data_IF_115441958106
#
_entry.id   IF_115441958106
#
_cell.length_a   1.000
_cell.length_b   1.000
_cell.length_c   1.000
_cell.angle_alpha   90.00
_cell.angle_beta   90.00
_cell.angle_gamma   90.00
#
_symmetry.space_group_name_H-M   'P 1'
#
loop_
_entity.id
_entity.type
_entity.pdbx_description
1 polymer ?
#
# COMPACT_ATOMS: atom_id res chain seq x y z
N UNK A 1 -11.80 -29.89 -10.35
CA UNK A 1 -12.62 -30.35 -10.96
C UNK A 1 -13.29 -29.61 -12.40
N UNK A 2 -14.16 -28.51 -11.39
CA UNK A 2 -14.13 -27.24 -12.75
C UNK A 2 -13.36 -26.77 -13.71
N UNK A 3 -12.57 -26.22 -13.45
CA UNK A 3 -11.22 -26.17 -14.28
C UNK A 3 -10.82 -27.25 -14.98
N UNK A 4 -10.58 -27.78 -14.81
CA UNK A 4 -10.42 -29.57 -16.48
C UNK A 4 -11.51 -29.75 -16.66
N UNK A 5 -13.21 -29.52 -15.91
CA UNK A 5 -13.93 -29.96 -17.22
C UNK A 5 -14.12 -28.76 -18.57
N UNK A 6 -13.94 -27.82 -17.62
CA UNK A 6 -14.22 -26.27 -18.95
C UNK A 6 -12.94 -26.21 -19.49
N UNK A 7 -11.56 -26.71 -19.38
CA UNK A 7 -10.52 -26.99 -20.42
C UNK A 7 -10.57 -28.44 -21.41
N UNK A 8 -11.68 -29.30 -20.90
CA UNK A 8 -12.01 -30.01 -21.70
C UNK A 8 -9.73 -31.48 -21.46
N UNK A 9 -9.40 -31.21 -20.57
CA UNK A 9 -8.27 -32.37 -20.25
C UNK A 9 -7.68 -31.97 -19.03
N UNK A 10 -7.24 -32.48 -18.46
CA UNK A 10 -6.14 -32.93 -17.10
C UNK A 10 -5.11 -32.45 -17.45
N UNK A 11 -4.77 -31.29 -16.27
CA UNK A 11 -2.89 -30.41 -16.94
C UNK A 11 -2.98 -30.62 -15.38
N UNK A 12 -1.14 -29.81 -15.08
CA UNK A 12 -0.60 -29.37 -13.90
C UNK A 12 -1.05 -27.67 -13.74
N UNK A 13 -2.19 -26.91 -13.51
CA UNK A 13 -2.71 -26.16 -13.08
C UNK A 13 -1.31 -25.12 -12.26
N UNK A 14 -0.15 -25.84 -11.63
CA UNK A 14 0.76 -25.15 -11.29
C UNK A 14 1.94 -24.41 -12.44
N UNK A 15 1.75 -25.36 -13.83
CA UNK A 15 2.76 -25.42 -14.79
C UNK A 15 2.22 -24.05 -15.57
N UNK A 16 3.10 -22.94 -15.57
CA UNK A 16 2.93 -21.79 -16.44
C UNK A 16 3.07 -22.41 -18.06
N UNK A 17 3.54 -23.17 -18.21
CA UNK A 17 3.69 -23.81 -19.87
C UNK A 17 2.62 -24.83 -20.27
N UNK A 18 1.84 -25.55 -19.20
CA UNK A 18 0.94 -26.57 -19.43
C UNK A 18 -0.16 -25.40 -19.64
N UNK A 19 -0.24 -24.53 -19.10
CA UNK A 19 -1.38 -23.80 -18.70
C UNK A 19 -1.35 -22.76 -19.94
N UNK A 20 -0.13 -22.67 -20.62
CA UNK A 20 -0.31 -21.88 -21.35
C UNK A 20 -0.63 -22.64 -22.61
N UNK A 21 -0.15 -23.55 -23.13
CA UNK A 21 -0.96 -24.78 -23.63
C UNK A 21 -2.39 -24.51 -24.00
N UNK A 22 -3.16 -24.93 -23.44
CA UNK A 22 -4.64 -24.74 -22.72
C UNK A 22 -4.99 -23.88 -23.43
N UNK A 23 -4.94 -22.66 -22.53
CA UNK A 23 -5.25 -21.18 -22.63
C UNK A 23 -5.33 -21.18 -24.34
N UNK A 24 -4.09 -20.94 -25.02
CA UNK A 24 -3.91 -20.52 -26.27
C UNK A 24 -3.72 -21.43 -27.46
N UNK A 25 -3.64 -22.97 -27.42
CA UNK A 25 -3.83 -23.51 -28.11
C UNK A 25 -4.94 -24.62 -28.37
N UNK A 26 -5.20 -24.57 -27.10
CA UNK A 26 -6.44 -25.90 -27.26
C UNK A 26 -7.71 -25.18 -27.14
N UNK A 27 -7.92 -23.95 -26.20
CA UNK A 27 -8.97 -22.87 -26.04
C UNK A 27 -8.88 -21.64 -27.19
N UNK A 28 -8.01 -22.02 -27.69
CA UNK A 28 -7.91 -20.98 -28.78
C UNK A 28 -7.91 -19.32 -28.38
N UNK A 29 -7.27 -19.01 -27.24
CA UNK A 29 -7.69 -17.41 -26.96
C UNK A 29 -6.64 -16.90 -27.24
N UNK A 30 -7.49 -15.81 -27.04
CA UNK A 30 -6.30 -13.89 -28.03
C UNK A 30 -4.76 -14.31 -27.51
N UNK A 31 -3.63 -14.75 -27.66
CA UNK A 31 -2.52 -14.44 -26.97
C UNK A 31 -2.30 -12.57 -26.72
N UNK A 32 -1.91 -12.28 -25.74
CA UNK A 32 -1.84 -11.55 -25.39
C UNK A 32 -0.20 -10.65 -25.19
N UNK A 33 0.37 -11.59 -24.79
CA UNK A 33 2.21 -11.44 -24.45
C UNK A 33 2.74 -12.61 -24.55
N UNK A 34 4.30 -12.61 -25.37
CA UNK A 34 4.72 -13.50 -24.77
C UNK A 34 5.51 -13.53 -23.46
N UNK A 35 6.29 -14.52 -22.63
CA UNK A 35 7.23 -14.73 -22.01
C UNK A 35 8.27 -13.56 -22.26
N UNK A 36 9.30 -13.13 -21.12
CA UNK A 36 9.91 -12.31 -21.14
C UNK A 36 11.78 -12.60 -22.30
N UNK A 37 11.45 -14.44 -21.46
CA UNK A 37 12.11 -15.21 -22.97
C UNK A 37 11.74 -15.37 -24.14
N UNK A 38 10.68 -14.83 -24.53
CA UNK A 38 9.86 -14.87 -25.87
C UNK A 38 10.38 -16.33 -25.92
N UNK A 39 9.52 -17.75 -25.05
CA UNK A 39 9.74 -18.85 -25.46
C UNK A 39 8.87 -19.36 -25.26
N UNK A 40 7.51 -18.62 -24.86
CA UNK A 40 6.73 -19.55 -24.56
C UNK A 40 5.39 -18.07 -24.11
N UNK A 41 3.99 -18.39 -23.60
CA UNK A 41 3.09 -17.42 -23.45
C UNK A 41 3.09 -17.35 -22.18
N UNK A 42 2.79 -16.02 -21.66
CA UNK A 42 2.49 -15.71 -20.48
C UNK A 42 1.18 -15.33 -20.30
N UNK A 43 1.13 -15.88 -18.55
CA UNK A 43 0.16 -16.68 -18.02
C UNK A 43 0.07 -15.88 -16.75
N UNK A 44 0.64 -14.43 -16.66
CA UNK A 44 0.81 -13.40 -15.28
C UNK A 44 -0.77 -12.66 -14.92
N UNK A 45 -0.95 -12.28 -13.95
CA UNK A 45 -2.11 -11.97 -13.59
C UNK A 45 -2.78 -10.81 -14.40
N UNK A 46 -2.24 -10.11 -15.31
CA UNK A 46 -2.21 -8.96 -16.08
C UNK A 46 -3.40 -9.83 -17.28
N UNK A 47 -2.33 -10.71 -17.76
CA UNK A 47 -2.78 -11.47 -19.31
C UNK A 47 -4.17 -12.21 -18.86
N UNK A 48 -4.29 -12.80 -17.65
CA UNK A 48 -5.74 -13.68 -17.22
C UNK A 48 -6.53 -12.79 -16.75
N UNK A 49 -6.73 -11.82 -16.31
CA UNK A 49 -7.46 -10.56 -15.67
C UNK A 49 -8.11 -10.20 -17.21
N UNK A 50 -7.42 -10.23 -18.72
CA UNK A 50 -7.61 -10.13 -19.68
C UNK A 50 -8.77 -11.07 -20.30
N UNK A 51 -8.11 -12.34 -20.17
CA UNK A 51 -8.72 -13.31 -20.97
C UNK A 51 -10.00 -13.98 -20.14
N UNK A 52 -10.12 -13.25 -18.67
CA UNK A 52 -11.38 -13.77 -18.13
C UNK A 52 -12.39 -13.05 -18.93
N UNK A 53 -12.52 -12.01 -19.63
CA UNK A 53 -13.83 -11.41 -20.76
C UNK A 53 -14.07 -12.51 -21.65
N UNK A 54 -13.37 -13.42 -22.42
CA UNK A 54 -13.09 -13.96 -23.00
C UNK A 54 -13.40 -15.91 -22.80
N UNK A 55 -13.41 -16.38 -21.51
CA UNK A 55 -13.47 -17.72 -21.02
C UNK A 55 -13.36 -17.94 -19.58
N UNK A 56 -13.93 -18.59 -18.65
CA UNK A 56 -14.19 -18.69 -17.63
C UNK A 56 -13.20 -19.18 -16.72
N UNK A 57 -12.05 -20.04 -17.84
CA UNK A 57 -10.90 -20.87 -17.32
C UNK A 57 -10.13 -20.18 -16.25
N UNK A 58 -10.07 -18.59 -17.19
CA UNK A 58 -8.50 -17.48 -16.70
C UNK A 58 -9.45 -17.22 -15.42
N UNK A 59 -10.36 -16.81 -14.72
CA UNK A 59 -10.86 -16.65 -13.70
C UNK A 59 -11.12 -17.59 -12.91
N UNK A 60 -10.95 -18.54 -12.79
CA UNK A 60 -10.90 -19.70 -12.13
C UNK A 60 -9.59 -19.72 -11.57
N UNK A 61 -8.38 -20.10 -12.56
CA UNK A 61 -6.75 -20.09 -12.27
C UNK A 61 -6.61 -19.01 -11.39
N UNK A 62 -7.12 -17.44 -11.66
CA UNK A 62 -6.52 -16.70 -10.49
C UNK A 62 -7.33 -17.08 -9.35
N UNK A 63 -8.70 -17.71 -9.16
CA UNK A 63 -9.06 -17.57 -7.84
C UNK A 63 -8.40 -19.16 -7.30
N UNK A 64 -8.16 -20.37 -8.00
CA UNK A 64 -7.08 -21.16 -7.87
C UNK A 64 -5.71 -20.92 -7.16
N UNK A 65 -5.06 -19.79 -7.77
CA UNK A 65 -3.78 -19.16 -7.40
C UNK A 65 -4.39 -18.10 -6.43
N UNK A 66 -4.76 -17.78 -6.10
CA UNK A 66 -4.98 -17.00 -4.75
C UNK A 66 -5.38 -17.99 -3.84
N UNK A 67 -6.27 -18.62 -3.76
CA UNK A 67 -6.49 -19.66 -2.61
C UNK A 67 -5.20 -20.60 -2.35
N UNK A 68 -4.50 -20.55 -3.35
CA UNK A 68 -3.17 -22.04 -3.08
C UNK A 68 -2.41 -21.00 -2.37
N UNK A 69 -2.19 -19.86 -2.61
CA UNK A 69 -1.25 -18.92 -1.86
C UNK A 69 -2.10 -18.95 -0.64
N UNK A 70 -2.62 -18.58 -0.13
CA UNK A 70 -3.53 -18.28 0.81
C UNK A 70 -2.92 -19.62 1.77
N UNK A 71 -3.50 -21.01 1.06
CA UNK A 71 -3.16 -22.23 1.65
C UNK A 71 -1.84 -22.30 2.10
N UNK A 72 -0.87 -22.46 1.33
CA UNK A 72 0.36 -22.30 1.29
C UNK A 72 1.11 -21.46 2.60
N UNK A 73 0.70 -20.13 1.98
CA UNK A 73 1.58 -19.52 2.88
C UNK A 73 0.98 -19.48 4.37
N UNK A 74 0.32 -18.99 4.46
CA UNK A 74 -0.79 -18.87 5.61
C UNK A 74 -1.34 -19.79 6.37
N UNK A 75 -2.10 -20.80 5.94
CA UNK A 75 -3.24 -21.80 6.96
C UNK A 75 -1.94 -23.00 7.34
N UNK A 76 -1.30 -23.52 6.06
CA UNK A 76 -0.36 -24.26 6.11
C UNK A 76 1.26 -24.01 6.94
N UNK A 77 1.69 -22.84 6.47
CA UNK A 77 3.09 -22.77 6.93
C UNK A 77 3.02 -21.95 8.52
N UNK A 78 1.88 -21.32 8.52
CA UNK A 78 1.81 -20.48 10.01
C UNK A 78 1.61 -21.20 11.28
N UNK A 79 0.88 -22.39 11.00
CA UNK A 79 0.88 -23.57 12.08
C UNK A 79 2.46 -23.74 12.81
N UNK A 80 3.24 -24.21 11.70
CA UNK A 80 4.21 -25.00 11.88
C UNK A 80 5.16 -23.76 12.53
N UNK A 81 4.96 -22.59 12.75
CA UNK A 81 5.49 -21.18 13.44
C UNK A 81 4.97 -20.76 14.80
N UNK A 82 3.91 -21.60 14.77
CA UNK A 82 3.79 -21.45 16.29
C UNK A 82 5.20 -21.93 17.38
N UNK A 83 5.30 -20.99 17.85
CA UNK A 83 6.42 -21.23 18.89
C UNK A 83 5.80 -22.05 20.31
N UNK A 84 7.24 -23.54 20.46
CA UNK A 84 6.29 -23.78 21.58
C UNK A 84 6.22 -23.77 22.79
N UNK A 85 7.23 -23.07 23.27
CA UNK A 85 6.83 -21.99 24.75
C UNK A 85 5.91 -20.90 24.94
N UNK A 86 5.73 -20.01 23.71
CA UNK A 86 4.70 -19.19 23.75
C UNK A 86 3.58 -19.17 23.37
N UNK A 87 3.61 -20.19 22.62
CA UNK A 87 2.48 -20.21 22.06
C UNK A 87 1.60 -18.96 20.94
N UNK A 88 2.85 -18.21 20.45
CA UNK A 88 2.50 -17.47 19.22
C UNK A 88 3.52 -17.49 17.82
N UNK A 89 2.76 -16.64 17.33
CA UNK A 89 3.80 -16.41 16.22
C UNK A 89 4.58 -15.14 16.00
N UNK A 90 6.12 -15.27 15.96
CA UNK A 90 6.93 -14.39 15.87
C UNK A 90 7.36 -14.21 14.74
N UNK A 91 7.47 -12.83 14.21
CA UNK A 91 8.18 -12.19 12.84
C UNK A 91 9.46 -11.32 13.17
N UNK A 92 9.93 -11.71 11.93
CA UNK A 92 11.52 -11.00 12.22
C UNK A 92 11.09 -9.23 11.83
N UNK A 93 11.52 -8.66 12.00
CA UNK A 93 11.32 -6.94 11.37
C UNK A 93 12.77 -6.63 11.02
N UNK A 94 12.88 -6.53 9.57
CA UNK A 94 14.56 -6.10 9.04
C UNK A 94 14.16 -4.10 8.91
N UNK A 95 15.37 -3.91 9.34
CA UNK A 95 15.42 -2.47 9.53
C UNK A 95 15.83 -1.80 7.97
N UNK A 96 16.73 -2.93 7.25
CA UNK A 96 17.90 -2.64 6.36
C UNK A 96 17.68 -2.65 4.98
N UNK A 97 16.73 -3.39 4.88
CA UNK A 97 15.73 -3.96 3.45
C UNK A 97 15.56 -3.49 2.37
N UNK A 98 14.25 -2.36 3.11
CA UNK A 98 13.59 -1.55 2.17
C UNK A 98 14.50 -0.08 1.89
N UNK A 99 14.41 -0.08 0.87
CA UNK A 99 15.14 1.31 0.37
C UNK A 99 14.43 2.53 0.74
N UNK A 100 13.00 2.76 1.51
CA UNK A 100 12.20 3.96 1.70
C UNK A 100 12.90 3.97 3.45
N UNK A 101 13.35 2.90 4.01
CA UNK A 101 13.21 3.15 5.11
C UNK A 101 12.45 2.01 6.47
N UNK A 102 11.21 1.86 5.28
CA UNK A 102 10.19 0.85 5.55
C UNK A 102 10.70 -0.14 6.22
N UNK A 103 10.24 -0.62 7.76
CA UNK A 103 9.67 -2.24 8.36
C UNK A 103 9.79 -3.27 7.15
N UNK A 104 11.03 -4.12 7.06
CA UNK A 104 10.08 -5.22 6.42
C UNK A 104 9.77 -6.45 7.24
N UNK A 105 9.07 -7.54 6.92
CA UNK A 105 8.25 -8.61 8.12
C UNK A 105 8.87 -9.90 7.26
N UNK A 106 9.97 -10.48 8.25
CA UNK A 106 10.25 -11.99 7.41
C UNK A 106 9.90 -13.62 8.51
N UNK A 107 9.71 -14.38 8.29
CA UNK A 107 9.98 -15.38 8.47
C UNK A 107 8.87 -15.46 10.15
N UNK A 108 7.56 -15.29 9.81
CA UNK A 108 6.56 -15.18 8.90
C UNK A 108 6.74 -13.82 8.01
N UNK A 109 5.97 -13.23 6.79
CA UNK A 109 5.91 -11.99 6.34
C UNK A 109 4.64 -11.72 6.68
N UNK A 110 4.15 -11.16 8.20
CA UNK A 110 2.75 -10.88 8.38
C UNK A 110 1.92 -9.09 7.74
N UNK A 111 3.48 -8.69 7.18
CA UNK A 111 2.36 -7.36 6.37
C UNK A 111 2.02 -7.87 5.18
N UNK A 112 2.37 -9.24 4.48
CA UNK A 112 1.43 -9.32 3.57
C UNK A 112 0.39 -10.11 3.55
N UNK A 113 -0.20 -10.38 4.66
CA UNK A 113 -1.92 -10.88 4.85
C UNK A 113 -2.86 -10.09 4.02
N UNK A 114 -3.57 -10.46 2.77
CA UNK A 114 -4.68 -10.05 2.79
C UNK A 114 -5.46 -9.51 3.56
N UNK A 115 -6.22 -8.35 3.05
CA UNK A 115 -7.35 -7.39 3.88
C UNK A 115 -8.81 -7.51 3.31
N UNK A 116 -8.75 -7.21 1.86
CA UNK A 116 -9.30 -6.93 0.86
C UNK A 116 -10.59 -7.86 0.53
N UNK A 117 -10.35 -9.03 0.58
CA UNK A 117 -10.90 -10.53 0.51
C UNK A 117 -11.52 -11.48 1.90
N UNK A 118 -12.50 -11.71 1.65
CA UNK A 118 -13.46 -12.20 2.81
C UNK A 118 -12.30 -13.44 3.32
N UNK A 119 -11.49 -14.18 2.36
CA UNK A 119 -10.41 -15.28 2.85
C UNK A 119 -9.38 -14.71 3.86
N UNK A 120 -8.65 -13.80 2.93
CA UNK A 120 -8.23 -12.88 3.97
C UNK A 120 -8.49 -12.39 5.51
N UNK A 121 -9.52 -11.58 5.11
CA UNK A 121 -10.36 -11.67 6.67
C UNK A 121 -10.09 -12.88 7.69
N UNK A 122 -10.48 -14.23 6.97
CA UNK A 122 -10.59 -15.18 8.04
C UNK A 122 -9.35 -15.44 8.23
N UNK A 123 -8.32 -15.25 7.67
CA UNK A 123 -6.50 -15.54 8.28
C UNK A 123 -6.58 -14.88 9.52
N UNK A 124 -6.97 -13.33 9.19
CA UNK A 124 -6.39 -12.28 9.88
C UNK A 124 -7.00 -12.60 11.60
N UNK A 125 -8.53 -13.18 11.33
CA UNK A 125 -9.56 -13.33 12.58
C UNK A 125 -8.80 -14.35 13.50
N UNK A 126 -8.19 -15.20 12.79
CA UNK A 126 -6.82 -16.34 13.24
C UNK A 126 -6.20 -15.81 14.64
N UNK A 127 -5.63 -14.44 14.28
CA UNK A 127 -4.32 -14.02 15.01
C UNK A 127 -5.49 -13.49 15.71
N UNK A 128 -5.56 -13.54 17.13
CA UNK A 128 -6.17 -13.34 18.26
C UNK A 128 -5.04 -13.02 19.64
N UNK A 129 -5.59 -12.02 20.73
CA UNK A 129 -4.82 -11.36 21.72
C UNK A 129 -4.31 -12.42 22.67
N UNK A 130 -4.21 -11.84 23.50
CA UNK A 130 -4.12 -13.44 24.85
C UNK A 130 -4.97 -13.50 25.48
N UNK A 131 -5.58 -14.39 26.64
CA UNK A 131 -7.33 -14.78 26.80
C UNK A 131 -7.40 -13.47 27.46
N UNK A 132 -8.74 -12.62 27.25
CA UNK A 132 -9.40 -11.60 27.94
C UNK A 132 -8.76 -10.38 27.15
N UNK A 133 -7.36 -10.71 26.76
CA UNK A 133 -7.05 -9.07 26.26
C UNK A 133 -8.01 -8.36 25.12
N UNK A 134 -7.40 -7.56 24.59
CA UNK A 134 -8.41 -7.03 22.85
C UNK A 134 -7.01 -6.49 22.09
N UNK A 135 -6.99 -6.87 20.75
CA UNK A 135 -6.28 -6.27 19.81
C UNK A 135 -6.59 -4.89 19.52
N UNK A 136 -5.63 -3.98 19.79
CA UNK A 136 -5.98 -2.69 19.09
C UNK A 136 -4.99 -2.42 17.93
N UNK A 137 -5.44 -1.56 16.95
CA UNK A 137 -5.01 -0.80 15.86
C UNK A 137 -5.13 0.46 15.58
N UNK A 138 -3.85 1.12 15.46
CA UNK A 138 -3.41 2.56 15.24
C UNK A 138 -3.21 2.70 13.97
N UNK A 139 -3.97 3.21 12.96
CA UNK A 139 -3.53 3.58 11.57
C UNK A 139 -3.61 4.68 11.09
N UNK A 140 -2.29 5.36 10.63
CA UNK A 140 -1.78 7.04 10.23
C UNK A 140 -3.37 7.30 8.90
N UNK A 141 -4.13 8.53 9.12
CA UNK A 141 -4.79 8.74 8.07
C UNK A 141 -3.59 8.99 6.98
N UNK A 142 -4.01 8.65 5.87
CA UNK A 142 -3.55 9.25 4.39
C UNK A 142 -1.99 10.22 5.13
N UNK A 143 -1.08 9.61 5.61
CA UNK A 143 -0.12 10.09 5.93
C UNK A 143 0.76 10.24 5.16
N UNK A 144 0.77 9.66 3.74
CA UNK A 144 1.67 10.33 2.61
C UNK A 144 1.32 11.46 1.99
N UNK A 145 0.00 11.48 1.72
CA UNK A 145 -0.75 12.64 1.19
C UNK A 145 -0.55 14.00 2.46
N UNK A 146 -0.50 14.13 3.62
CA UNK A 146 -0.31 14.60 4.67
C UNK A 146 1.32 15.35 4.53
N UNK A 147 1.86 14.28 4.26
CA UNK A 147 3.09 15.16 3.92
C UNK A 147 3.81 15.42 2.94
N UNK A 148 2.87 15.10 1.59
CA UNK A 148 2.83 15.51 0.67
C UNK A 148 2.61 17.32 0.84
N UNK A 149 1.37 17.55 1.49
CA UNK A 149 0.95 18.74 1.78
C UNK A 149 1.99 19.66 2.65
N UNK A 150 2.55 18.84 3.87
CA UNK A 150 3.91 19.62 3.90
C UNK A 150 4.97 19.93 3.49
N UNK A 151 5.67 19.32 2.61
CA UNK A 151 6.77 19.09 1.91
C UNK A 151 6.41 20.00 0.55
N UNK A 152 5.63 19.97 -0.02
CA UNK A 152 5.07 20.97 -1.13
C UNK A 152 4.78 22.49 -0.67
N UNK A 153 4.19 22.41 0.68
CA UNK A 153 3.54 24.02 0.96
C UNK A 153 2.62 24.17 0.28
N UNK A 154 1.58 23.32 -0.29
CA UNK A 154 0.52 23.71 -1.16
C UNK A 154 -0.75 24.16 -0.31
N UNK A 155 -1.08 25.52 -0.58
CA UNK A 155 -2.00 25.90 0.48
C UNK A 155 -3.27 25.30 0.40
N UNK A 156 -3.88 24.54 -0.58
CA UNK A 156 -4.89 24.14 -1.01
C UNK A 156 -5.06 22.61 0.07
N UNK A 157 -4.18 22.29 -0.34
CA UNK A 157 -3.75 20.83 0.29
C UNK A 157 -3.69 20.95 2.08
N UNK A 158 -2.80 21.83 2.01
CA UNK A 158 -2.59 22.43 3.61
C UNK A 158 -4.07 22.48 4.45
N UNK A 159 -4.78 23.73 3.68
CA UNK A 159 -6.29 24.01 3.98
C UNK A 159 -7.20 22.70 4.07
N UNK A 160 -7.33 22.00 3.21
CA UNK A 160 -8.11 21.06 3.18
C UNK A 160 -7.71 19.87 4.14
N UNK A 161 -6.23 19.75 4.62
CA UNK A 161 -6.33 19.04 5.96
C UNK A 161 -6.78 19.26 7.06
N UNK A 162 -6.59 20.77 7.59
CA UNK A 162 -6.73 21.64 8.48
C UNK A 162 -8.41 21.91 8.79
N UNK A 163 -9.28 21.77 7.86
CA UNK A 163 -10.73 21.85 7.84
C UNK A 163 -10.87 20.13 7.72
N UNK A 164 -10.26 19.13 7.85
CA UNK A 164 -10.70 17.84 8.19
C UNK A 164 -11.66 17.78 6.62
N UNK A 165 -11.27 18.08 5.62
CA UNK A 165 -12.22 17.89 4.43
C UNK A 165 -12.03 16.22 3.35
N UNK A 166 -12.42 15.54 2.96
CA UNK A 166 -12.26 14.40 2.05
C UNK A 166 -11.52 14.84 1.39
N UNK A 167 -9.99 14.70 1.28
CA UNK A 167 -9.20 14.99 0.31
C UNK A 167 -9.12 14.22 -1.09
N UNK A 168 -10.05 13.34 -1.35
CA UNK A 168 -10.11 12.24 -2.40
C UNK A 168 -11.59 13.18 -2.77
N UNK A 169 -12.30 13.57 -2.13
CA UNK A 169 -13.59 14.05 -2.76
C UNK A 169 -13.51 15.11 -3.29
N UNK A 170 -12.61 16.40 -2.45
CA UNK A 170 -11.97 17.05 -3.03
C UNK A 170 -10.69 17.18 -3.81
N UNK A 171 -10.40 16.57 -3.96
CA UNK A 171 -8.96 16.13 -5.51
C UNK A 171 -10.60 15.94 -6.92
N UNK A 172 -11.39 14.99 -6.45
CA UNK A 172 -12.43 14.58 -7.24
C UNK A 172 -12.87 15.92 -8.01
N UNK A 173 -13.93 16.44 -7.21
CA UNK A 173 -14.96 18.08 -7.67
C UNK A 173 -13.01 18.60 -8.43
N UNK A 174 -12.29 18.93 -8.06
CA UNK A 174 -11.07 19.98 -8.81
C UNK A 174 -10.67 18.99 -9.91
N UNK A 175 -10.37 18.07 -10.40
CA UNK A 175 -9.96 17.41 -11.25
C UNK A 175 -11.15 16.94 -12.49
N UNK A 176 -12.24 17.06 -11.97
CA UNK A 176 -13.14 16.07 -12.91
C UNK A 176 -13.86 17.42 -13.43
N UNK A 177 -13.71 18.82 -12.74
CA UNK A 177 -14.58 19.77 -12.38
C UNK A 177 -16.20 19.75 -12.23
N UNK A 178 -16.62 19.13 -11.37
CA UNK A 178 -18.01 18.85 -10.98
C UNK A 178 -18.17 19.57 -9.65
N UNK A 179 -18.92 19.79 -8.62
CA UNK A 179 -19.50 20.78 -7.82
C UNK A 179 -19.01 19.78 -6.57
N UNK A 180 -18.54 19.84 -5.38
CA UNK A 180 -17.87 19.14 -4.02
C UNK A 180 -19.63 17.45 -3.48
N UNK A 181 -20.63 18.73 -4.13
CA UNK A 181 -22.20 18.10 -3.93
C UNK A 181 -22.28 16.85 -4.82
N UNK A 182 -21.80 16.97 -6.12
CA UNK A 182 -21.89 16.22 -7.12
C UNK A 182 -20.98 14.84 -7.03
N UNK A 183 -19.75 15.05 -6.25
CA UNK A 183 -18.91 13.55 -6.58
C UNK A 183 -19.12 12.47 -6.18
N UNK A 184 -19.52 11.78 -7.25
CA UNK A 184 -19.83 10.50 -6.73
C UNK A 184 -19.03 9.23 -6.24
N UNK A 185 -19.43 8.42 -5.58
CA UNK A 185 -18.34 7.44 -5.02
C UNK A 185 -16.72 6.85 -5.75
N UNK A 186 -17.40 6.30 -7.20
CA UNK A 186 -17.05 6.35 -8.55
C UNK A 186 -15.81 7.43 -8.59
N UNK A 187 -16.19 8.41 -8.65
CA UNK A 187 -15.35 9.65 -9.19
C UNK A 187 -14.34 10.09 -7.48
N UNK A 188 -14.72 10.00 -6.55
CA UNK A 188 -13.66 9.65 -5.44
C UNK A 188 -12.69 8.47 -4.93
N UNK A 189 -13.31 7.37 -5.93
CA UNK A 189 -12.28 6.12 -5.98
C UNK A 189 -10.92 6.44 -7.01
N UNK A 190 -11.75 7.01 -8.23
CA UNK A 190 -10.84 7.57 -9.48
C UNK A 190 -9.77 8.99 -8.35
N UNK A 191 -10.28 9.71 -7.83
CA UNK A 191 -9.36 10.38 -7.38
C UNK A 191 -8.56 10.19 -6.41
N UNK A 192 -9.02 9.09 -5.69
CA UNK A 192 -7.89 8.30 -4.92
C UNK A 192 -6.86 7.75 -5.81
N UNK A 193 -7.24 7.15 -6.99
CA UNK A 193 -6.56 6.89 -7.66
C UNK A 193 -5.19 8.24 -8.53
N UNK A 194 -5.65 9.07 -8.68
CA UNK A 194 -4.74 10.01 -8.81
C UNK A 194 -3.91 10.64 -7.85
N UNK A 195 -4.32 10.77 -6.69
CA UNK A 195 -3.51 11.52 -5.54
C UNK A 195 -2.05 10.52 -5.36
N UNK A 196 -2.71 9.36 -4.99
CA UNK A 196 -1.42 8.37 -4.91
C UNK A 196 -0.60 8.11 -6.28
N UNK A 197 -1.53 8.29 -7.57
CA UNK A 197 -0.75 8.40 -8.94
C UNK A 197 0.53 9.05 -8.93
N UNK A 198 0.21 10.75 -8.57
CA UNK A 198 1.08 11.98 -8.52
C UNK A 198 2.11 11.63 -7.86
N UNK A 199 2.13 11.57 -6.35
CA UNK A 199 2.60 10.79 -5.37
C UNK A 199 3.87 9.36 -5.90
N UNK A 200 3.69 8.53 -6.28
CA UNK A 200 4.36 7.98 -7.03
C UNK A 200 4.98 7.83 -8.71
N UNK A 201 4.32 9.59 -9.07
CA UNK A 201 4.93 9.92 -10.64
C UNK A 201 4.80 8.65 -11.40
N UNK A 202 3.26 8.52 -11.54
CA UNK A 202 2.34 7.71 -12.51
C UNK A 202 2.00 8.63 -13.59
N UNK A 203 2.60 8.60 -15.25
CA UNK A 203 2.81 9.01 -16.02
C UNK A 203 1.24 9.05 -16.50
N UNK A 204 0.96 9.86 -17.58
CA UNK A 204 -0.82 9.20 -18.39
C UNK A 204 -1.09 8.23 -18.71
N UNK A 205 0.47 7.21 -19.46
CA UNK A 205 -0.15 5.85 -19.53
C UNK A 205 -0.89 5.13 -18.67
N UNK A 206 0.42 5.18 -17.65
CA UNK A 206 -0.12 4.45 -16.80
C UNK A 206 -1.34 4.64 -15.71
N UNK A 207 -1.57 5.65 -15.54
CA UNK A 207 -3.18 6.50 -14.19
C UNK A 207 -3.90 6.20 -15.85
N UNK A 208 -3.87 6.52 -17.29
CA UNK A 208 -5.37 5.88 -18.65
C UNK A 208 -5.29 3.85 -18.11
N UNK A 209 -4.38 3.24 -17.78
CA UNK A 209 -4.83 1.97 -17.82
C UNK A 209 -5.49 1.69 -16.78
N UNK A 210 -5.12 2.46 -15.24
CA UNK A 210 -5.42 2.12 -13.99
C UNK A 210 -6.75 2.63 -14.40
N UNK A 211 -7.51 3.73 -14.65
CA UNK A 211 -8.86 4.00 -14.60
C UNK A 211 -9.72 3.43 -15.64
N UNK A 212 -9.23 2.94 -16.92
CA UNK A 212 -9.89 2.35 -17.88
C UNK A 212 -10.15 3.78 -18.53
N UNK A 213 -9.39 4.37 -19.29
CA UNK A 213 -9.77 5.56 -19.63
C UNK A 213 -8.65 5.71 -20.91
N UNK A 214 -8.86 6.73 -21.63
CA UNK A 214 -7.68 7.07 -22.59
C UNK A 214 -6.78 8.02 -22.26
N UNK A 215 -5.67 7.64 -22.89
CA UNK A 215 -4.40 8.23 -22.21
C UNK A 215 -4.47 9.77 -22.33
N UNK A 216 -5.30 10.27 -23.37
CA UNK A 216 -5.81 11.89 -23.57
C UNK A 216 -6.21 12.25 -22.27
N UNK A 217 -7.08 11.82 -21.33
CA UNK A 217 -8.11 11.98 -21.06
C UNK A 217 -7.60 12.00 -19.36
N UNK A 218 -6.64 10.94 -19.18
CA UNK A 218 -5.47 10.83 -18.15
C UNK A 218 -4.60 12.13 -18.03
N UNK A 219 -3.39 12.64 -19.54
CA UNK A 219 -3.29 13.81 -19.54
C UNK A 219 -3.93 14.57 -18.74
N UNK A 220 -5.24 14.75 -19.26
CA UNK A 220 -5.95 15.89 -18.73
C UNK A 220 -6.53 16.25 -17.47
N UNK A 221 -6.86 15.17 -16.49
CA UNK A 221 -6.78 14.79 -14.96
C UNK A 221 -5.22 15.13 -14.40
N UNK A 222 -4.19 14.97 -15.26
CA UNK A 222 -3.08 15.33 -14.20
C UNK A 222 -2.67 16.58 -14.56
N UNK A 223 -2.85 17.25 -15.63
CA UNK A 223 -2.65 18.32 -16.11
C UNK A 223 -4.12 19.77 -15.14
N UNK A 224 -4.77 19.02 -14.69
CA UNK A 224 -6.18 19.48 -14.08
C UNK A 224 -5.66 19.88 -12.67
N UNK A 225 -5.02 18.45 -11.94
CA UNK A 225 -4.44 18.42 -10.71
C UNK A 225 -3.26 19.14 -10.47
N UNK A 226 -2.66 19.63 -11.60
CA UNK A 226 -1.22 20.22 -11.05
C UNK A 226 -1.35 21.77 -11.13
N UNK A 227 -2.69 22.30 -12.25
CA UNK A 227 -3.27 23.73 -12.51
C UNK A 227 -3.65 24.22 -11.05
N UNK A 228 -4.07 22.95 -10.09
CA UNK A 228 -4.76 23.42 -8.90
C UNK A 228 -3.70 23.58 -7.69
N UNK A 229 -3.27 22.02 -7.59
CA UNK A 229 -2.13 21.87 -6.67
C UNK A 229 -0.75 22.12 -7.29
N UNK A 230 -0.64 23.74 -7.60
CA UNK A 230 0.90 24.18 -7.69
C UNK A 230 1.96 24.14 -7.09
N UNK A 231 1.53 24.18 -5.95
CA UNK A 231 2.85 23.84 -4.80
C UNK A 231 3.54 22.32 -4.78
N UNK A 232 2.32 21.34 -5.10
CA UNK A 232 2.37 20.04 -5.79
C UNK A 232 3.64 20.18 -6.77
N UNK A 233 3.41 20.65 -7.66
CA UNK A 233 4.61 20.55 -9.13
C UNK A 233 5.30 20.91 -9.06
N UNK A 234 5.44 22.25 -8.47
CA UNK A 234 6.61 23.10 -7.87
C UNK A 234 7.88 22.39 -7.25
N UNK A 235 7.08 21.36 -6.32
CA UNK A 235 7.93 20.15 -5.19
C UNK A 235 8.70 19.65 -5.95
N UNK A 236 7.63 18.74 -6.74
CA UNK A 236 8.32 17.61 -7.64
C UNK A 236 9.18 18.32 -8.52
N UNK A 237 9.19 19.42 -9.28
CA UNK A 237 10.14 19.81 -10.27
C UNK A 237 11.74 19.99 -9.10
N UNK A 238 11.58 21.07 -8.57
CA UNK A 238 12.33 21.29 -7.78
C UNK A 238 13.32 20.17 -6.80
N UNK A 239 12.52 18.83 -6.49
CA UNK A 239 13.48 17.86 -5.71
C UNK A 239 13.80 17.13 -6.87
N UNK A 240 13.31 16.86 -8.06
CA UNK A 240 14.37 16.48 -9.61
C UNK A 240 15.32 17.24 -9.67
N UNK A 241 15.27 18.93 -9.95
CA UNK A 241 16.64 19.23 -9.96
C UNK A 241 17.51 19.70 -9.38
N UNK A 242 16.99 19.41 -8.03
CA UNK A 242 18.25 19.23 -6.92
C UNK A 242 18.63 17.69 -6.78
N UNK A 243 18.22 16.70 -6.96
CA UNK A 243 18.95 15.52 -7.13
C UNK A 243 19.27 15.00 -8.44
N UNK A 244 19.08 16.08 -9.27
CA UNK A 244 20.03 16.05 -10.90
C UNK A 244 21.46 16.58 -10.71
N UNK A 245 21.82 17.45 -9.69
CA UNK A 245 22.44 18.30 -8.73
C UNK A 245 23.33 17.39 -7.93
N UNK A 246 22.40 16.88 -7.28
CA UNK A 246 23.44 16.09 -5.97
C UNK A 246 23.28 14.97 -6.07
N UNK A 247 22.87 14.26 -6.80
CA UNK A 247 22.41 12.85 -6.83
C UNK A 247 22.05 11.99 -5.62
N UNK A 248 21.89 12.60 -4.89
CA UNK A 248 20.78 12.08 -3.62
C UNK A 248 19.27 13.03 -3.31
N UNK A 249 18.23 12.53 -2.20
CA UNK A 249 17.20 13.05 -1.91
C UNK A 249 17.33 12.52 -0.16
N UNK A 250 16.70 12.84 0.25
CA UNK A 250 16.36 13.07 1.87
C UNK A 250 14.88 12.90 2.03
N UNK A 251 14.95 11.93 3.53
CA UNK A 251 13.84 12.57 4.14
C UNK A 251 13.79 13.65 4.72
N UNK A 252 12.34 13.97 5.35
CA UNK A 252 11.86 14.92 6.68
C UNK A 252 13.40 15.08 8.24
N UNK A 253 13.55 13.63 8.50
CA UNK A 253 14.71 13.34 9.64
C UNK A 253 15.97 13.18 8.95
N UNK A 254 16.24 13.14 7.62
CA UNK A 254 17.79 12.99 7.32
C UNK A 254 18.13 11.97 6.51
N UNK A 255 17.39 11.29 6.63
CA UNK A 255 17.54 9.75 5.52
C UNK A 255 18.00 9.94 4.17
N UNK A 256 19.20 9.61 4.03
CA UNK A 256 19.79 9.97 2.74
C UNK A 256 19.20 8.56 1.43
N UNK A 257 19.44 8.59 0.49
CA UNK A 257 19.36 7.88 -0.75
C UNK A 257 19.45 8.20 -2.22
N UNK A 258 20.88 7.79 -2.18
CA UNK A 258 21.12 8.21 -3.61
C UNK A 258 21.18 7.57 -4.65
N UNK A 259 21.00 8.53 -5.70
CA UNK A 259 20.27 8.36 -7.05
C UNK A 259 21.15 8.48 -8.13
N UNK A 260 22.45 7.74 -8.22
CA UNK A 260 23.30 7.80 -9.52
C UNK A 260 22.96 7.85 -10.70
N UNK A 261 21.79 7.29 -11.13
CA UNK A 261 20.89 6.85 -12.57
C UNK A 261 20.39 8.49 -12.89
N UNK A 262 20.07 9.29 -12.28
CA UNK A 262 18.97 10.56 -12.15
C UNK A 262 19.70 10.99 -13.80
N UNK A 263 20.66 11.09 -14.07
CA UNK A 263 21.20 11.83 -15.56
C UNK A 263 21.02 10.95 -16.18
N UNK A 264 20.86 9.58 -16.03
CA UNK A 264 21.22 8.33 -16.97
C UNK A 264 20.63 8.79 -18.64
N UNK A 265 20.77 8.22 -19.64
CA UNK A 265 21.05 8.47 -21.05
C UNK A 265 19.18 7.49 -21.29
N UNK A 266 19.19 6.52 -20.62
CA UNK A 266 18.24 5.85 -20.85
C UNK A 266 16.99 6.36 -20.00
N UNK A 267 16.07 6.49 -21.07
CA UNK A 267 14.88 7.14 -20.38
C UNK A 267 13.80 6.45 -19.59
N UNK A 268 14.00 5.11 -19.28
CA UNK A 268 13.39 3.75 -18.74
C UNK A 268 14.17 3.88 -17.12
N UNK A 269 16.03 4.17 -16.96
CA UNK A 269 16.59 4.37 -15.82
C UNK A 269 16.45 5.42 -15.62
N UNK A 270 16.23 6.64 -16.01
CA UNK A 270 16.01 7.97 -15.47
C UNK A 270 14.42 8.45 -14.92
N UNK A 271 13.51 8.04 -15.68
CA UNK A 271 12.26 7.91 -15.20
C UNK A 271 11.85 7.24 -14.03
N UNK A 272 12.74 5.79 -13.42
CA UNK A 272 12.63 5.28 -12.44
C UNK A 272 13.38 6.18 -11.38
N UNK A 273 14.74 7.15 -11.20
CA UNK A 273 15.09 7.72 -10.83
C UNK A 273 14.56 8.75 -10.18
N UNK A 274 13.75 9.81 -11.17
CA UNK A 274 13.14 10.99 -11.30
C UNK A 274 12.17 10.43 -10.28
N UNK A 275 10.99 9.25 -10.25
CA UNK A 275 10.03 8.62 -9.10
C UNK A 275 10.85 8.62 -8.12
N UNK A 276 11.76 8.20 -8.18
CA UNK A 276 12.11 7.49 -6.60
C UNK A 276 12.88 8.71 -6.05
N UNK A 277 13.13 9.70 -6.52
CA UNK A 277 13.80 11.00 -6.07
C UNK A 277 12.49 12.19 -5.70
N UNK A 278 11.20 11.99 -5.83
CA UNK A 278 9.97 12.55 -5.42
C UNK A 278 9.32 11.43 -4.31
N UNK A 279 9.13 10.04 -4.48
CA UNK A 279 9.03 9.20 -3.49
C UNK A 279 9.44 9.19 -1.82
N UNK A 280 10.63 9.29 -2.16
CA UNK A 280 11.58 8.88 -1.06
C UNK A 280 11.41 10.16 -0.03
N UNK A 281 11.10 11.46 -0.33
CA UNK A 281 11.01 12.64 0.84
C UNK A 281 9.00 12.04 1.83
N UNK A 282 8.60 11.51 0.82
CA UNK A 282 7.21 10.98 1.27
C UNK A 282 7.29 10.29 2.15
N UNK A 283 7.95 8.93 1.32
CA UNK A 283 7.23 7.87 1.76
C UNK A 283 8.52 7.19 2.42
N UNK A 284 9.60 7.76 2.78
CA UNK A 284 11.19 7.55 3.49
C UNK A 284 10.33 8.25 4.75
N UNK A 285 10.02 9.87 4.95
CA UNK A 285 9.31 10.22 5.86
C UNK A 285 8.33 9.71 6.81
N UNK A 286 7.08 9.24 6.40
CA UNK A 286 6.23 8.44 6.59
C UNK A 286 7.04 7.30 7.55
N UNK A 287 7.98 6.70 7.41
CA UNK A 287 8.55 5.43 7.82
C UNK A 287 9.59 5.73 8.72
N UNK A 288 10.08 7.00 8.97
CA UNK A 288 10.80 7.89 9.61
C UNK A 288 9.81 8.04 10.93
N UNK A 289 8.63 8.29 10.70
CA UNK A 289 7.61 8.68 11.40
C UNK A 289 7.53 7.89 12.34
N UNK A 290 6.69 6.76 11.62
CA UNK A 290 5.92 5.20 12.01
C UNK A 290 7.18 5.08 13.16
N UNK A 291 8.14 4.87 13.15
CA UNK A 291 9.40 4.48 13.70
C UNK A 291 9.38 5.39 15.06
N UNK A 292 9.75 6.53 14.82
CA UNK A 292 9.38 7.40 15.64
C UNK A 292 7.85 7.18 16.75
N UNK A 293 7.15 7.28 16.04
CA UNK A 293 5.96 6.73 16.74
C UNK A 293 5.86 5.62 17.81
N UNK A 294 6.36 4.45 16.88
CA UNK A 294 6.87 3.23 17.30
C UNK A 294 7.72 3.33 19.28
N UNK A 295 8.68 4.39 18.93
CA UNK A 295 9.76 4.36 20.10
C UNK A 295 9.05 5.39 21.10
N UNK A 296 8.21 6.73 20.63
CA UNK A 296 7.36 7.56 21.47
C UNK A 296 6.39 6.73 22.35
N UNK A 297 5.85 5.71 21.86
CA UNK A 297 4.28 5.40 22.07
C UNK A 297 5.40 3.62 23.36
N UNK A 298 6.14 3.12 22.71
CA UNK A 298 6.71 2.61 23.64
C UNK A 298 7.43 3.27 25.51
N UNK A 299 7.94 4.13 24.94
CA UNK A 299 8.10 5.20 25.93
C UNK A 299 6.91 5.20 26.93
N UNK A 300 5.78 5.87 26.34
CA UNK A 300 4.92 6.42 27.47
C UNK A 300 4.05 5.49 27.70
N UNK A 301 3.80 4.38 27.05
CA UNK A 301 3.18 3.05 27.88
C UNK A 301 4.22 2.66 29.07
N UNK A 302 5.70 2.15 28.97
CA UNK A 302 6.29 2.29 30.33
C UNK A 302 6.60 3.22 30.92
N UNK A 303 6.31 4.13 30.63
CA UNK A 303 5.93 5.59 31.79
C UNK A 303 5.44 5.65 32.66
N UNK A 304 4.07 4.79 32.47
CA UNK A 304 2.70 5.63 32.56
C UNK A 304 2.64 3.68 33.12
N UNK A 305 3.39 2.55 33.68
CA UNK A 305 3.59 1.60 33.96
C UNK A 305 2.16 0.60 32.94
N UNK A 306 2.06 0.67 31.83
CA UNK A 306 1.13 -0.05 31.60
C UNK A 306 1.45 -1.36 30.85
N UNK A 307 0.50 -2.51 30.93
CA UNK A 307 1.12 -3.79 30.21
C UNK A 307 0.78 -3.62 28.89
N UNK A 308 0.10 -3.01 28.44
CA UNK A 308 -0.24 -3.13 26.94
C UNK A 308 0.92 -3.14 26.37
N UNK A 309 1.20 -3.86 25.22
CA UNK A 309 1.96 -4.35 24.60
C UNK A 309 2.23 -4.21 22.58
N UNK A 310 3.26 -3.53 22.21
CA UNK A 310 3.03 -3.21 21.09
C UNK A 310 3.81 -4.92 19.68
N UNK A 311 2.97 -5.04 19.20
CA UNK A 311 3.06 -6.84 18.55
C UNK A 311 3.46 -6.48 17.06
N UNK A 312 2.85 -5.78 16.37
CA UNK A 312 2.88 -5.47 14.96
C UNK A 312 3.50 -4.28 14.74
N UNK A 313 4.38 -3.57 13.26
CA UNK A 313 3.87 -2.77 12.60
C UNK A 313 3.45 -3.13 11.22
N UNK A 314 2.46 -2.65 10.36
CA UNK A 314 2.07 -2.99 9.14
C UNK A 314 1.91 -2.11 7.99
N UNK A 315 2.78 -1.56 7.48
CA UNK A 315 2.93 -0.27 6.94
C UNK A 315 2.63 0.86 7.38
N UNK A 316 1.72 1.51 7.71
CA UNK A 316 1.45 3.15 8.27
C UNK A 316 0.30 2.38 9.76
N UNK A 317 0.26 1.34 9.88
CA UNK A 317 -0.58 0.73 10.99
C UNK A 317 0.14 0.46 12.26
N UNK A 318 0.29 0.13 13.70
CA UNK A 318 0.81 -0.44 15.05
C UNK A 318 -0.47 -1.00 15.51
N UNK A 319 -0.15 -2.16 15.46
CA UNK A 319 -1.18 -3.09 16.32
C UNK A 319 -0.45 -3.11 17.77
N UNK A 320 -1.50 -3.32 18.37
CA UNK A 320 -1.11 -3.42 20.13
C UNK A 320 -2.00 -4.76 21.07
N UNK A 321 -1.36 -4.82 21.63
CA UNK A 321 -2.59 -6.11 22.66
C UNK A 321 -2.52 -5.19 23.94
N UNK A 322 -3.39 -4.84 24.54
CA UNK A 322 -4.16 -4.44 25.04
C UNK A 322 -5.26 -5.08 26.15
N UNK A 323 -4.74 -4.95 28.46
CA UNK A 323 -5.49 -5.58 29.07
C UNK A 323 -6.74 -5.00 28.94
N UNK A 324 -8.32 -5.48 29.44
CA UNK A 324 -9.06 -4.66 29.37
C UNK A 324 -9.55 -3.45 29.98
N UNK A 325 -8.74 -3.29 31.43
CA UNK A 325 -8.72 -2.29 32.18
C UNK A 325 -8.05 -1.28 31.64
N UNK A 326 -7.16 -1.89 30.98
CA UNK A 326 -6.05 -0.08 29.77
C UNK A 326 -6.58 0.76 28.54
N UNK A 327 -7.78 -0.18 28.06
CA UNK A 327 -8.15 -0.22 26.57
C UNK A 327 -8.53 1.54 26.66
N UNK A 328 -9.09 1.78 27.31
CA UNK A 328 -9.41 3.66 27.03
C UNK A 328 -8.00 4.27 27.56
N UNK A 329 -7.55 4.06 28.26
CA UNK A 329 -6.34 5.06 28.37
C UNK A 329 -5.46 4.37 27.26
N UNK A 330 -5.33 3.10 26.73
CA UNK A 330 -4.40 3.06 25.75
C UNK A 330 -4.54 3.57 24.17
N UNK A 331 -6.01 4.03 24.20
CA UNK A 331 -6.66 4.23 23.00
C UNK A 331 -6.32 5.73 22.91
N UNK A 332 -6.24 6.67 23.88
CA UNK A 332 -5.79 8.07 24.55
C UNK A 332 -4.32 8.00 24.74
N UNK A 333 -3.80 7.29 25.40
CA UNK A 333 -2.26 7.66 25.34
C UNK A 333 -1.74 7.37 23.21
N UNK A 334 -1.91 5.98 22.64
CA UNK A 334 -1.51 5.97 21.69
C UNK A 334 -1.87 7.10 20.40
N UNK A 335 -3.08 7.20 20.71
CA UNK A 335 -3.27 9.15 19.38
C UNK A 335 -2.76 9.84 20.06
N UNK A 336 -2.90 10.32 21.07
CA UNK A 336 -1.92 11.60 21.55
C UNK A 336 -0.58 11.41 21.08
N UNK A 337 0.35 10.44 21.52
CA UNK A 337 1.61 10.35 20.96
C UNK A 337 1.92 10.04 19.66
N UNK A 338 1.04 9.80 18.82
CA UNK A 338 1.23 9.20 17.31
C UNK A 338 0.72 10.29 16.59
N UNK A 339 -0.17 11.43 17.16
CA UNK A 339 -0.69 12.67 16.08
C UNK A 339 0.03 13.44 16.47
N UNK A 340 0.75 13.66 17.64
CA UNK A 340 1.88 14.66 18.05
C UNK A 340 3.34 14.26 17.95
N UNK A 341 4.06 12.90 16.92
CA UNK A 341 5.40 12.57 16.70
C UNK A 341 5.85 13.67 16.39
N UNK A 342 5.15 14.48 15.18
CA UNK A 342 6.61 15.44 14.26
C UNK A 342 5.08 16.48 14.39
N UNK A 343 5.97 17.79 14.42
CA UNK A 343 5.12 19.11 14.23
C UNK A 343 5.55 19.32 12.43
N UNK A 344 4.08 18.88 12.00
CA UNK A 344 3.68 19.25 10.31
C UNK A 344 2.75 20.89 9.90
N UNK A 345 3.01 21.31 8.90
CA UNK A 345 1.94 22.31 8.61
C UNK A 345 0.26 21.71 8.24
N UNK A 346 0.45 20.41 8.75
CA UNK A 346 -1.10 19.59 8.48
C UNK A 346 -1.18 18.53 9.65
N UNK A 347 -2.37 19.21 10.57
CA UNK A 347 -2.10 17.82 11.76
C UNK A 347 -2.28 16.02 11.42
N UNK A 348 -1.23 15.73 12.09
CA UNK A 348 -1.46 14.07 11.88
C UNK A 348 -2.96 13.50 12.70
N UNK A 349 -3.97 12.45 12.21
CA UNK A 349 -4.75 12.18 12.21
C UNK A 349 -4.32 10.23 12.38
N UNK A 350 -5.05 9.83 13.06
CA UNK A 350 -4.96 8.12 13.71
C UNK A 350 -6.38 8.09 13.95
N UNK A 351 -6.68 7.00 13.15
CA UNK A 351 -7.66 6.24 13.32
C UNK A 351 -7.64 5.09 14.18
N UNK A 352 -8.00 4.53 15.51
CA UNK A 352 -8.50 3.40 15.93
C UNK A 352 -9.22 1.98 15.49
N UNK A 353 -8.86 0.82 15.58
CA UNK A 353 -9.94 0.09 15.72
C UNK A 353 -9.61 -1.09 16.69
N UNK A 354 -10.92 -1.56 18.04
CA UNK A 354 -10.12 -2.33 18.72
C UNK A 354 -11.32 -3.55 18.57
N UNK A 355 -10.40 -5.03 18.58
CA UNK A 355 -11.48 -6.24 18.30
C UNK A 355 -10.42 -7.07 18.84
N UNK A 356 -11.91 -8.37 19.25
CA UNK A 356 -11.32 -9.63 19.65
C UNK A 356 -10.25 -10.27 18.75
N UNK A 357 -9.65 -9.71 17.54
CA UNK A 357 -9.00 -10.50 16.68
C UNK A 357 -8.87 -9.55 15.47
N UNK A 358 -7.60 -9.66 15.22
CA UNK A 358 -7.06 -8.46 14.34
C UNK A 358 -7.65 -8.30 12.54
N UNK A 359 -8.75 -9.18 12.56
CA UNK A 359 -10.02 -8.29 11.28
C UNK A 359 -10.74 -7.53 12.25
N UNK A 360 -11.28 -7.75 13.60
CA UNK A 360 -11.97 -6.83 14.04
C UNK A 360 -11.63 -5.48 14.33
N UNK A 361 -10.27 -5.93 14.53
CA UNK A 361 -9.53 -4.34 14.73
C UNK A 361 -8.52 -3.59 13.81
N UNK A 362 -9.37 -3.78 12.45
CA UNK A 362 -8.65 -3.17 11.48
C UNK A 362 -10.04 -1.71 10.59
#
# INVERSE_FOLDING_TARGET
>A
MKIYELAGESFNIKSSQQLGQVLFENLNLPVQKKTRKKTGYSTDVEVLTTLSGYHPVPRLILRHRTLSKLKSTYADALLDLIHPETNRIHTSFNQTVAATGRLSSSDPNLQNIPIRTEEGRQIRSAFVPEKGWTLLSADYSQIELRLLAHCSNDGILIKAFEDDEDIHRRTAAEVFQVAPEDVSMDLRRQAKVINFGIIYGMGAFSLAKELGITQKMAAIYIDNYFSRYRGVKQFIDDTIATVRSTHQTQTLLGRIRLLPEINSRNHNVRGFAERTAVNTPIQGSAADLIKLAMIQTENAVRSQSLNTAMLLSVHDEIVFEVPPDELDQSKTLVTSVMESVWDLKVPLKVNLAAGKNWAEAH
#
